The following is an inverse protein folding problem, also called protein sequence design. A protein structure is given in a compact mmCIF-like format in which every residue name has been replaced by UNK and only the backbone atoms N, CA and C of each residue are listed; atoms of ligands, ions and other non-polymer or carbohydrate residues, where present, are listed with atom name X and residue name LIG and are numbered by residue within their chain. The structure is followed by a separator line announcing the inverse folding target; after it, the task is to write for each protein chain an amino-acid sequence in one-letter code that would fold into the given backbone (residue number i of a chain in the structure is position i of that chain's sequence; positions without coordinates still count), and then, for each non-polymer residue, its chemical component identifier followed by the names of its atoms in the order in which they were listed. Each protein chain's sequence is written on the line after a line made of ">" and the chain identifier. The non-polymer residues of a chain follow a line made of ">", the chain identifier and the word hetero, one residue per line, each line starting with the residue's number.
data_IF_464137541597
#
_entry.id   IF_464137541597
#
_cell.length_a   1.000
_cell.length_b   1.000
_cell.length_c   1.000
_cell.angle_alpha   90.00
_cell.angle_beta   90.00
_cell.angle_gamma   90.00
#
_symmetry.space_group_name_H-M   'P 1'
#
loop_
_entity.id
_entity.type
_entity.pdbx_description
1 polymer ?
#
# COMPACT_ATOMS: atom_id res chain seq x y z
N UNK A 1 -16.53 -9.01 -1.55
CA UNK A 1 -15.77 -8.80 -2.11
C UNK A 1 -15.13 -7.08 -2.46
N UNK A 2 -14.14 -7.00 -2.90
CA UNK A 2 -14.06 -5.02 -2.59
C UNK A 2 -15.31 -3.67 -2.65
N UNK A 3 -15.81 -4.14 -4.20
CA UNK A 3 -17.15 -3.47 -3.92
C UNK A 3 -18.45 -3.77 -2.96
N UNK A 4 -18.54 -4.89 -2.38
CA UNK A 4 -19.30 -4.68 -1.01
C UNK A 4 -18.81 -4.03 0.19
N UNK A 5 -17.66 -4.20 0.79
CA UNK A 5 -16.92 -3.51 1.50
C UNK A 5 -16.94 -1.63 1.21
N UNK A 6 -16.59 -1.56 0.09
CA UNK A 6 -16.60 0.09 -0.25
C UNK A 6 -18.30 0.54 -0.05
N UNK A 7 -18.84 -0.35 -0.40
CA UNK A 7 -20.58 -0.18 -0.45
C UNK A 7 -21.11 -0.03 1.39
N UNK A 8 -20.42 -0.82 2.20
CA UNK A 8 -20.99 -0.96 3.24
C UNK A 8 -20.36 0.52 3.97
N UNK A 9 -19.07 0.41 3.36
CA UNK A 9 -17.89 1.92 4.69
C UNK A 9 -18.98 3.18 3.58
N UNK A 10 -19.10 3.24 2.97
CA UNK A 10 -20.03 4.44 2.12
C UNK A 10 -21.43 4.20 2.98
N UNK A 11 -22.19 3.56 3.11
CA UNK A 11 -23.16 2.95 4.09
C UNK A 11 -23.13 3.61 5.37
N UNK A 12 -21.89 3.17 6.16
CA UNK A 12 -21.99 3.24 7.63
C UNK A 12 -21.42 4.99 7.44
N UNK A 13 -21.06 5.21 6.85
CA UNK A 13 -20.90 7.05 6.80
C UNK A 13 -21.89 7.89 5.96
N UNK A 14 -23.12 7.38 5.84
CA UNK A 14 -24.09 7.72 5.49
C UNK A 14 -24.04 8.89 4.67
N UNK A 15 -23.35 7.93 3.40
CA UNK A 15 -23.36 9.11 2.12
C UNK A 15 -23.54 7.98 1.09
N UNK A 16 -24.55 9.07 0.47
CA UNK A 16 -25.07 8.37 -0.77
C UNK A 16 -24.13 7.99 -2.27
N UNK A 17 -24.87 7.14 -3.07
CA UNK A 17 -23.85 6.79 -4.68
C UNK A 17 -23.08 8.19 -5.05
N UNK A 18 -24.40 9.13 -5.47
CA UNK A 18 -24.58 9.98 -5.92
C UNK A 18 -23.22 11.10 -5.39
N UNK A 19 -23.08 11.21 -3.95
CA UNK A 19 -22.23 12.05 -3.17
C UNK A 19 -20.60 11.34 -3.42
N UNK A 20 -20.39 10.35 -3.33
CA UNK A 20 -18.80 9.15 -3.98
C UNK A 20 -18.63 9.47 -4.88
N UNK A 21 -19.52 9.41 -6.13
CA UNK A 21 -19.28 9.64 -7.19
C UNK A 21 -18.74 11.19 -7.47
N UNK A 22 -19.62 12.08 -6.88
CA UNK A 22 -19.11 13.54 -7.19
C UNK A 22 -17.38 13.91 -6.58
N UNK A 23 -17.40 13.59 -5.03
CA UNK A 23 -16.32 13.00 -4.67
C UNK A 23 -14.85 12.70 -5.18
N UNK A 24 -15.42 11.60 -6.06
CA UNK A 24 -14.41 10.68 -6.66
C UNK A 24 -14.11 11.36 -8.30
N UNK A 25 -14.88 12.10 -8.69
CA UNK A 25 -15.03 12.06 -10.12
C UNK A 25 -15.53 11.18 -11.13
N UNK A 26 -15.79 9.57 -10.35
CA UNK A 26 -16.06 8.49 -10.77
C UNK A 26 -17.74 8.83 -11.49
N UNK A 27 -17.86 8.43 -12.64
CA UNK A 27 -19.38 8.40 -13.12
C UNK A 27 -19.96 7.08 -12.26
N UNK A 28 -21.24 7.56 -11.63
CA UNK A 28 -22.05 6.68 -10.98
C UNK A 28 -22.37 5.72 -11.24
N UNK A 29 -22.81 5.02 -12.60
CA UNK A 29 -23.17 3.86 -13.16
C UNK A 29 -21.75 2.95 -12.76
N UNK A 30 -20.46 3.60 -13.24
CA UNK A 30 -18.87 2.88 -12.83
C UNK A 30 -19.21 2.75 -11.62
N UNK A 31 -19.44 3.83 -10.17
CA UNK A 31 -19.33 3.76 -9.56
C UNK A 31 -20.18 2.25 -8.50
N UNK A 32 -21.43 1.88 -9.35
CA UNK A 32 -22.19 1.26 -9.33
C UNK A 32 -21.72 -0.13 -9.75
N UNK A 33 -21.34 -0.68 -10.94
CA UNK A 33 -20.43 -1.25 -11.26
C UNK A 33 -19.06 -2.22 -9.95
N UNK A 34 -18.77 -0.99 -9.59
CA UNK A 34 -17.77 -1.52 -8.64
C UNK A 34 -18.19 -1.91 -7.56
N UNK A 35 -18.91 -1.24 -7.04
CA UNK A 35 -20.22 -1.85 -5.66
C UNK A 35 -20.46 -3.57 -5.94
N UNK A 36 -21.16 -2.96 -6.69
CA UNK A 36 -22.11 -4.75 -7.21
C UNK A 36 -20.46 -5.71 -7.28
N UNK A 37 -19.62 -5.68 -7.56
CA UNK A 37 -18.34 -6.47 -8.19
C UNK A 37 -18.41 -6.96 -9.37
N UNK A 38 -18.67 -6.45 -10.53
CA UNK A 38 -18.99 -6.67 -12.00
C UNK A 38 -17.74 -5.97 -12.13
N UNK A 39 -17.36 -5.40 -11.51
CA UNK A 39 -15.81 -4.16 -12.16
C UNK A 39 -14.70 -4.40 -11.68
N UNK A 40 -13.47 -4.50 -11.23
CA UNK A 40 -12.49 -4.29 -10.22
C UNK A 40 -12.82 -2.39 -10.17
N UNK A 41 -11.74 -1.71 -9.59
CA UNK A 41 -11.61 -0.39 -9.09
C UNK A 41 -10.35 -0.38 -10.22
N UNK A 42 -10.18 0.41 -11.15
CA UNK A 42 -8.35 0.89 -11.07
C UNK A 42 -7.49 1.45 -9.88
N UNK A 43 -6.23 1.34 -10.18
CA UNK A 43 -5.98 2.00 -9.23
C UNK A 43 -6.03 3.47 -8.50
N UNK A 44 -6.16 3.92 -9.84
CA UNK A 44 -6.68 5.96 -9.75
C UNK A 44 -8.04 6.05 -8.46
N UNK A 45 -8.78 5.22 -9.22
CA UNK A 45 -10.28 4.90 -8.65
C UNK A 45 -10.17 4.48 -7.24
N UNK A 46 -9.89 3.04 -7.12
CA UNK A 46 -9.44 2.79 -5.09
C UNK A 46 -8.87 4.00 -4.47
N UNK A 47 -8.23 4.24 -4.98
CA UNK A 47 -7.40 5.55 -4.21
C UNK A 47 -8.07 7.02 -3.95
N UNK A 48 -9.01 7.37 -5.16
CA UNK A 48 -9.71 8.15 -4.44
C UNK A 48 -11.10 8.16 -3.93
N UNK A 49 -11.67 6.53 -4.08
CA UNK A 49 -12.55 6.43 -3.19
C UNK A 49 -12.07 6.21 -1.90
N UNK A 50 -11.06 5.54 -1.51
CA UNK A 50 -10.35 5.57 -0.12
C UNK A 50 -10.28 6.97 0.54
N UNK A 51 -9.71 7.96 -0.22
CA UNK A 51 -9.62 9.65 0.53
C UNK A 51 -10.96 9.72 0.73
N UNK A 52 -11.92 9.96 -0.75
CA UNK A 52 -13.37 10.42 -0.35
C UNK A 52 -14.33 10.06 0.83
N UNK A 53 -13.90 8.44 0.98
CA UNK A 53 -14.47 7.40 2.74
C UNK A 53 -13.47 7.98 3.80
N UNK A 54 -12.40 8.55 3.42
CA UNK A 54 -11.82 9.03 4.91
C UNK A 54 -11.49 8.10 5.16
N UNK A 55 -10.83 6.74 4.33
CA UNK A 55 -10.54 5.40 5.14
C UNK A 55 -8.69 5.51 4.51
N UNK A 56 -8.17 4.42 5.31
CA UNK A 56 -6.76 4.12 4.71
C UNK A 56 -6.94 3.55 3.78
N UNK A 57 -5.51 3.86 2.64
CA UNK A 57 -5.30 2.79 1.66
C UNK A 57 -4.69 1.78 1.74
N UNK A 58 -4.84 0.72 2.07
CA UNK A 58 -4.00 -0.22 2.01
C UNK A 58 -3.88 -1.08 1.05
N UNK A 59 -3.28 -0.97 0.10
CA UNK A 59 -2.91 -2.61 -0.71
C UNK A 59 -2.64 -3.88 -0.08
N UNK A 60 -3.12 -4.66 -0.43
CA UNK A 60 -3.29 -5.91 0.48
C UNK A 60 -3.15 -7.02 0.01
N UNK A 61 -3.12 -6.91 -1.10
CA UNK A 61 -2.76 -8.64 -2.32
C UNK A 61 -2.26 -8.23 -3.86
N UNK A 62 -1.56 -8.62 -4.09
CA UNK A 62 -1.24 -8.45 -5.98
C UNK A 62 -1.85 -9.70 -6.44
N UNK A 63 -2.57 -9.79 -6.96
CA UNK A 63 -2.84 -10.57 -7.95
C UNK A 63 -2.34 -10.24 -9.28
N UNK A 64 -1.38 -11.02 -10.06
CA UNK A 64 -0.74 -10.79 -11.29
C UNK A 64 -1.37 -11.65 -11.85
N UNK A 65 -2.58 -11.02 -13.01
CA UNK A 65 -3.18 -11.75 -13.85
C UNK A 65 -2.12 -12.17 -14.84
N UNK A 66 -2.00 -13.41 -15.87
CA UNK A 66 -1.01 -13.62 -16.52
C UNK A 66 -1.69 -13.52 -17.54
N UNK A 67 -3.04 -12.71 -18.20
CA UNK A 67 -3.34 -12.46 -19.42
C UNK A 67 -3.56 -11.09 -19.60
N UNK A 68 -2.58 -10.42 -19.10
CA UNK A 68 -3.12 -8.73 -19.24
C UNK A 68 -2.34 -8.43 -20.39
N UNK A 69 -2.59 -7.97 -20.98
CA UNK A 69 -2.07 -7.37 -22.56
C UNK A 69 -1.07 -6.20 -22.06
N UNK A 70 0.35 -6.51 -22.45
CA UNK A 70 1.61 -5.34 -22.46
C UNK A 70 1.30 -4.23 -21.60
N UNK A 71 0.01 -3.53 -22.80
CA UNK A 71 -0.13 -1.77 -22.41
C UNK A 71 -0.80 -1.25 -20.71
N UNK A 72 -1.22 -2.79 -20.26
CA UNK A 72 -2.38 -2.23 -18.89
C UNK A 72 -1.02 -2.92 -17.97
N UNK A 73 -0.09 -2.61 -17.63
CA UNK A 73 0.89 -3.24 -16.44
C UNK A 73 0.28 -2.16 -15.21
N UNK A 74 -1.41 -2.07 -15.42
CA UNK A 74 -1.65 -1.86 -13.79
C UNK A 74 -2.26 -2.81 -12.83
N UNK A 75 -1.42 -3.09 -12.06
CA UNK A 75 -1.27 -4.19 -11.10
C UNK A 75 -3.14 -4.35 -10.32
N UNK A 76 -3.28 -5.38 -10.91
CA UNK A 76 -4.73 -6.07 -10.05
C UNK A 76 -5.12 -6.22 -8.97
N UNK A 77 -4.58 -5.08 -7.86
CA UNK A 77 -4.49 -4.69 -6.63
C UNK A 77 -6.06 -5.56 -5.96
N UNK A 78 -5.78 -7.07 -5.69
CA UNK A 78 -6.62 -7.86 -5.31
C UNK A 78 -6.84 -7.21 -3.07
N UNK A 79 -7.44 -6.93 -3.39
CA UNK A 79 -8.07 -5.38 -2.52
C UNK A 79 -8.38 -6.11 -1.03
N UNK A 80 -7.78 -6.09 0.48
CA UNK A 80 -8.67 -5.45 1.51
C UNK A 80 -8.68 -4.29 1.68
N UNK A 81 -9.50 -3.33 1.83
CA UNK A 81 -9.53 -2.49 2.50
C UNK A 81 -9.81 -2.82 3.68
N UNK A 82 -8.67 -2.86 4.71
CA UNK A 82 -8.94 -3.07 6.35
C UNK A 82 -9.09 -1.82 6.35
N UNK A 83 -10.64 -2.20 7.36
CA UNK A 83 -10.68 -0.48 8.60
C UNK A 83 -10.35 -1.62 9.62
N UNK A 84 -8.74 -1.31 9.96
CA UNK A 84 -8.59 -1.69 11.09
C UNK A 84 -8.90 -0.43 12.02
N UNK A 85 -9.38 -0.31 13.33
CA UNK A 85 -9.07 0.62 14.35
C UNK A 85 -7.85 0.52 14.69
N UNK A 86 -7.00 1.29 14.12
CA UNK A 86 -5.50 1.00 14.56
C UNK A 86 -5.29 1.69 16.16
N UNK A 87 -4.81 0.20 17.19
CA UNK A 87 -5.03 0.61 18.97
C UNK A 87 -4.46 1.80 18.54
N UNK A 88 -4.91 2.81 19.63
CA UNK A 88 -4.00 4.35 19.63
C UNK A 88 -2.28 3.74 20.56
N UNK A 89 -1.47 4.13 19.82
CA UNK A 89 -0.27 4.30 19.41
C UNK A 89 0.32 5.09 20.58
N UNK A 90 0.54 4.60 22.13
CA UNK A 90 1.24 5.26 22.70
C UNK A 90 2.52 5.88 22.02
N UNK A 91 2.43 7.13 21.53
CA UNK A 91 3.38 7.98 20.57
C UNK A 91 4.57 8.31 22.11
N UNK A 92 5.23 7.33 21.97
CA UNK A 92 6.55 7.58 23.01
C UNK A 92 7.58 8.44 22.97
N UNK A 93 8.26 8.51 21.30
CA UNK A 93 8.61 9.32 21.09
C UNK A 93 8.52 10.08 19.64
N UNK A 94 8.65 11.35 19.36
CA UNK A 94 8.55 12.23 18.74
C UNK A 94 10.48 12.69 17.69
N UNK A 95 9.88 12.12 16.62
CA UNK A 95 11.38 12.35 15.77
C UNK A 95 10.87 13.60 14.88
N UNK A 96 12.25 14.37 14.80
CA UNK A 96 11.81 15.71 13.76
C UNK A 96 11.61 15.03 12.27
N UNK A 97 10.84 15.39 11.75
CA UNK A 97 10.47 15.25 10.43
C UNK A 97 10.87 16.07 9.36
N UNK A 98 11.81 15.67 8.45
CA UNK A 98 11.88 17.10 7.37
C UNK A 98 10.96 17.39 6.77
N UNK A 99 11.00 18.53 5.93
CA UNK A 99 9.83 19.48 5.29
C UNK A 99 9.46 18.65 3.99
N UNK A 100 10.34 18.06 3.61
CA UNK A 100 10.95 17.15 2.00
C UNK A 100 10.15 15.53 2.39
N UNK A 101 10.24 15.34 3.81
CA UNK A 101 8.95 14.34 3.70
C UNK A 101 7.99 14.47 4.61
N UNK A 102 7.30 15.42 4.70
CA UNK A 102 5.75 15.75 5.22
C UNK A 102 4.69 15.05 5.18
N UNK A 103 4.61 13.95 3.84
CA UNK A 103 3.97 13.09 3.63
C UNK A 103 3.88 11.69 4.34
N UNK A 104 5.13 12.05 5.18
CA UNK A 104 5.15 11.08 6.12
C UNK A 104 4.38 10.15 7.20
N UNK A 105 3.88 9.10 7.45
CA UNK A 105 2.48 9.02 8.52
C UNK A 105 3.58 8.42 10.17
N UNK A 106 4.25 8.10 9.87
CA UNK A 106 5.25 7.77 11.06
C UNK A 106 6.59 7.45 10.96
N UNK A 107 7.92 7.31 12.01
CA UNK A 107 9.01 7.00 11.56
C UNK A 107 8.70 5.40 12.39
N UNK A 108 9.84 4.30 11.69
CA UNK A 108 10.20 3.41 11.94
C UNK A 108 11.35 2.86 12.15
N UNK A 109 12.24 2.47 13.43
CA UNK A 109 13.22 2.05 13.17
C UNK A 109 13.80 0.83 12.73
N UNK A 110 14.79 0.90 11.98
CA UNK A 110 15.55 -0.48 11.36
C UNK A 110 16.13 -0.99 11.92
N UNK A 111 16.16 -2.37 12.12
CA UNK A 111 16.36 -2.71 13.01
C UNK A 111 17.53 -4.43 12.02
N UNK A 112 17.77 -4.26 11.22
CA UNK A 112 18.52 -5.04 10.45
C UNK A 112 19.71 -3.87 9.22
N UNK A 113 20.43 -4.82 8.76
CA UNK A 113 21.40 -4.17 8.09
C UNK A 113 20.89 -4.57 6.20
N UNK A 114 20.36 -5.44 6.28
CA UNK A 114 20.08 -5.73 4.73
C UNK A 114 19.62 -4.97 3.99
N UNK A 115 19.31 -3.62 4.25
CA UNK A 115 18.96 -2.54 3.36
C UNK A 115 20.21 -1.71 3.25
N UNK A 116 21.41 -1.69 4.23
CA UNK A 116 22.27 -1.19 3.73
C UNK A 116 23.05 -1.25 2.41
N UNK A 117 24.38 -0.30 1.91
CA UNK A 117 24.45 0.95 2.65
C UNK A 117 22.71 1.80 2.48
N UNK A 118 22.14 2.07 1.77
CA UNK A 118 21.06 2.98 1.29
C UNK A 118 19.81 3.19 2.61
N UNK A 119 19.97 2.23 3.46
CA UNK A 119 19.12 2.41 4.74
C UNK A 119 20.15 1.87 6.01
N UNK A 120 20.20 2.61 6.80
CA UNK A 120 21.33 2.53 7.26
C UNK A 120 20.46 2.18 8.83
N UNK A 121 21.14 0.33 9.15
CA UNK A 121 20.94 0.02 10.78
C UNK A 121 21.18 1.08 11.68
N UNK A 122 20.19 0.73 12.98
CA UNK A 122 19.58 1.70 14.52
C UNK A 122 19.15 3.30 13.90
N UNK A 123 19.00 3.44 12.49
CA UNK A 123 18.76 4.81 11.64
C UNK A 123 16.78 4.79 12.23
N UNK A 124 16.61 5.61 11.85
CA UNK A 124 14.93 5.80 11.60
C UNK A 124 14.32 5.92 9.68
N UNK A 125 12.95 5.12 9.52
CA UNK A 125 12.93 5.37 7.78
C UNK A 125 12.02 5.79 8.07
N UNK A 126 11.25 6.97 7.34
CA UNK A 126 9.71 7.86 7.42
C UNK A 126 8.91 6.89 6.34
N UNK A 127 8.16 6.47 7.10
CA UNK A 127 6.74 5.71 6.26
C UNK A 127 5.51 6.45 6.54
N UNK A 128 5.35 6.33 4.68
CA UNK A 128 3.89 6.94 4.16
C UNK A 128 2.96 5.39 4.20
N UNK A 129 2.19 5.75 4.82
CA UNK A 129 1.35 4.36 4.95
C UNK A 129 0.09 4.26 3.29
N UNK A 130 0.14 5.65 3.04
CA UNK A 130 -1.16 5.76 2.10
C UNK A 130 -0.32 6.07 0.84
N UNK A 131 1.09 6.25 0.38
CA UNK A 131 1.65 5.97 -0.80
C UNK A 131 2.07 5.07 -1.64
N UNK A 132 1.53 4.54 -3.13
CA UNK A 132 1.66 3.71 -3.71
C UNK A 132 2.97 3.51 -4.09
N UNK A 133 3.23 2.17 -4.03
CA UNK A 133 4.74 1.73 -4.11
C UNK A 133 5.19 1.39 -5.61
N UNK A 134 5.69 2.13 -6.29
CA UNK A 134 6.07 1.43 -7.87
C UNK A 134 7.15 0.75 -8.05
N UNK A 135 7.72 0.53 -8.84
CA UNK A 135 8.77 -0.71 -9.19
C UNK A 135 10.29 0.25 -8.62
N UNK A 136 10.98 -0.60 -7.81
CA UNK A 136 12.52 -0.05 -7.89
C UNK A 136 12.19 0.78 -6.30
N UNK A 137 10.79 1.20 -5.76
CA UNK A 137 10.56 1.48 -4.88
C UNK A 137 11.12 0.73 -3.18
N UNK A 138 11.04 1.56 -2.11
CA UNK A 138 11.51 0.61 -0.68
C UNK A 138 10.11 0.89 -0.22
N UNK A 139 10.01 -0.07 0.75
CA UNK A 139 8.28 -0.47 1.31
C UNK A 139 8.94 -0.91 2.68
N UNK A 140 8.04 -0.89 3.27
CA UNK A 140 7.72 -1.68 4.67
C UNK A 140 7.04 -2.75 4.23
N UNK A 141 7.07 -4.12 4.23
CA UNK A 141 6.16 -5.61 3.98
C UNK A 141 5.67 -6.31 5.15
N UNK A 142 4.44 -6.67 5.51
CA UNK A 142 4.20 -7.92 6.61
C UNK A 142 4.64 -9.06 5.14
N UNK A 143 5.51 -10.01 5.78
CA UNK A 143 5.81 -11.32 4.81
C UNK A 143 5.55 -12.72 6.08
N UNK A 144 4.90 -13.17 6.15
CA UNK A 144 4.95 -14.65 6.65
C UNK A 144 4.93 -14.05 8.16
N UNK A 145 4.05 -13.23 8.61
CA UNK A 145 3.98 -12.57 10.27
C UNK A 145 5.69 -12.20 10.66
N UNK A 146 6.14 -11.05 9.84
CA UNK A 146 7.61 -10.50 10.12
C UNK A 146 7.50 -8.88 9.11
N UNK A 147 8.14 -8.37 10.31
CA UNK A 147 8.08 -6.91 9.16
C UNK A 147 9.45 -6.60 8.59
N UNK A 148 9.00 -6.90 6.98
CA UNK A 148 10.42 -6.27 6.50
C UNK A 148 10.41 -5.32 5.76
N UNK A 149 11.81 -4.51 5.68
CA UNK A 149 12.33 -3.36 4.71
C UNK A 149 12.91 -4.02 3.67
N UNK A 150 12.48 -3.98 2.69
CA UNK A 150 12.79 -3.96 1.63
C UNK A 150 12.37 -3.58 -0.29
N UNK A 151 13.23 -3.36 -0.87
CA UNK A 151 12.97 -2.89 -2.65
C UNK A 151 12.23 -3.78 -3.40
N UNK A 152 10.84 -3.15 -3.44
CA UNK A 152 9.69 -4.02 -4.29
C UNK A 152 10.32 -4.06 -5.80
N UNK A 153 10.25 -5.41 -6.08
CA UNK A 153 10.44 -5.09 -7.52
C UNK A 153 9.79 -6.15 -8.24
N UNK A 154 9.09 -5.51 -9.27
CA UNK A 154 7.92 -5.90 -10.22
C UNK A 154 8.50 -6.55 -11.65
N UNK A 155 8.50 -7.85 -11.48
CA UNK A 155 8.22 -8.75 -12.88
C UNK A 155 7.31 -8.88 -13.39
N UNK A 156 7.63 -9.02 -15.00
CA UNK A 156 6.60 -9.76 -15.52
C UNK A 156 5.50 -10.57 -15.22
N UNK A 157 5.48 -11.71 -14.12
CA UNK A 157 5.21 -12.58 -13.82
C UNK A 157 5.03 -12.86 -12.34
N UNK A 158 5.91 -12.00 -11.66
CA UNK A 158 5.76 -11.80 -9.85
C UNK A 158 6.62 -10.78 -9.42
N UNK A 159 6.28 -10.99 -8.29
CA UNK A 159 6.82 -9.80 -7.27
C UNK A 159 8.08 -10.14 -6.39
N UNK A 160 8.95 -9.41 -6.18
CA UNK A 160 10.34 -10.20 -5.68
C UNK A 160 10.70 -8.48 -4.28
N UNK A 161 11.08 -9.03 -3.13
CA UNK A 161 11.44 -8.28 -2.30
C UNK A 161 13.08 -8.56 -2.28
N UNK A 162 13.77 -7.68 -2.59
CA UNK A 162 14.68 -7.30 -2.54
C UNK A 162 15.64 -6.53 -1.76
N UNK A 163 16.90 -7.40 -0.87
CA UNK A 163 17.43 -6.75 0.04
C UNK A 163 18.59 -5.77 -0.57
N UNK A 164 19.32 -4.82 -0.45
CA UNK A 164 20.01 -4.04 -0.91
C UNK A 164 21.71 -4.51 -0.71
N UNK A 165 21.39 -5.50 0.58
CA UNK A 165 22.81 -6.64 0.40
C UNK A 165 23.01 -7.73 -0.37
N UNK A 166 24.19 -8.02 -1.61
CA UNK A 166 23.98 -8.98 -2.47
C UNK A 166 23.63 -10.31 -1.74
N UNK A 167 24.63 -10.62 -0.92
CA UNK A 167 24.58 -11.99 -0.04
C UNK A 167 23.15 -12.35 0.58
N UNK A 168 21.83 -11.15 0.67
CA UNK A 168 20.68 -11.80 1.09
C UNK A 168 19.85 -11.91 -0.67
N UNK A 169 19.20 -13.61 -0.47
CA UNK A 169 18.67 -13.85 -1.42
C UNK A 169 17.24 -13.16 -2.01
N UNK A 170 16.48 -12.50 -2.90
CA UNK A 170 15.29 -12.07 -3.58
C UNK A 170 14.17 -13.13 -2.86
N UNK A 171 13.56 -12.03 -1.79
CA UNK A 171 11.98 -13.04 -1.74
C UNK A 171 10.93 -13.19 -2.70
N UNK A 172 10.79 -13.82 -3.92
CA UNK A 172 9.94 -14.23 -4.66
C UNK A 172 8.54 -14.77 -3.86
N UNK A 173 7.20 -13.47 -4.00
CA UNK A 173 6.26 -13.74 -3.25
C UNK A 173 5.21 -14.31 -4.17
N UNK A 174 4.73 -15.14 -3.88
CA UNK A 174 3.81 -16.08 -4.77
C UNK A 174 2.21 -15.96 -4.19
N UNK A 175 1.35 -16.29 -4.83
CA UNK A 175 -0.60 -16.34 -4.64
C UNK A 175 -0.59 -16.58 -2.90
N UNK A 176 0.14 -17.75 -2.54
CA UNK A 176 -0.32 -18.62 -1.42
C UNK A 176 0.44 -17.94 -0.01
N UNK A 177 1.43 -16.81 -0.38
CA UNK A 177 1.76 -16.09 0.59
C UNK A 177 0.99 -15.18 1.41
N UNK A 178 1.60 -15.16 2.65
CA UNK A 178 0.84 -14.03 3.59
C UNK A 178 2.31 -13.07 3.36
N UNK A 179 1.36 -11.81 2.65
CA UNK A 179 2.00 -10.72 2.69
C UNK A 179 1.11 -9.79 1.95
N UNK A 180 1.47 -8.11 2.88
CA UNK A 180 1.10 -7.18 2.65
C UNK A 180 1.70 -6.02 2.68
N UNK A 181 1.43 -5.39 2.16
CA UNK A 181 2.39 -4.06 1.93
C UNK A 181 1.97 -3.06 2.96
N UNK A 182 2.66 -2.64 3.56
CA UNK A 182 2.30 -1.96 4.73
C UNK A 182 2.13 0.15 3.95
N UNK A 183 3.42 0.46 3.50
CA UNK A 183 3.83 1.75 3.33
C UNK A 183 5.01 1.86 2.72
N UNK A 184 5.09 2.51 2.04
CA UNK A 184 6.01 3.41 1.40
C UNK A 184 7.23 4.38 2.13
N UNK A 185 8.59 3.83 1.85
CA UNK A 185 9.54 4.54 2.60
C UNK A 185 10.12 6.02 1.96
N UNK A 186 10.38 6.63 2.78
CA UNK A 186 10.23 8.27 1.89
C UNK A 186 11.71 8.68 1.77
N UNK A 187 12.67 7.84 2.65
CA UNK A 187 13.80 8.10 3.43
C UNK A 187 14.24 7.92 5.05
N UNK A 188 14.86 8.62 5.09
CA UNK A 188 15.63 8.67 7.03
C UNK A 188 16.01 9.55 7.62
N UNK A 189 16.34 9.88 8.98
CA UNK A 189 16.60 10.27 9.53
C UNK A 189 18.38 10.96 9.89
N UNK A 190 19.13 9.62 8.70
CA UNK A 190 20.29 10.15 8.75
C UNK A 190 20.88 9.70 7.18
N UNK A 191 21.91 10.96 6.74
CA UNK A 191 22.28 10.70 5.17
C UNK A 191 23.13 10.18 5.25
#
# INVERSE_FOLDING_TARGET
>A
MIGDMIARIRKDKNMSKTELAEKTNINISHLTHIEKGERSPSYKALKAICKALDVPYQPTLFTIDKNMDEVHKEYKLVNHISYQEVPAVNIENFISCPASMASASMAIKINDDSMEPKLKKDSYAYLALNMPLENKDIGLFSYKGQLLIRRFILRKDDIALRAEKKEIDDICITKDDDFYIIGKILGTNVD
#
